data_IF_332370349901
#
_entry.id   IF_332370349901
#
_cell.length_a   1.000
_cell.length_b   1.000
_cell.length_c   1.000
_cell.angle_alpha   90.00
_cell.angle_beta   90.00
_cell.angle_gamma   90.00
#
_symmetry.space_group_name_H-M   'P 1'
#
loop_
_entity.id
_entity.type
_entity.pdbx_description
1 polymer ?
#
# COMPACT_ATOMS: atom_id res chain seq x y z
N UNK A 1 -17.01 -1.49 13.64
CA UNK A 1 -17.19 -1.93 12.17
C UNK A 1 -15.70 -2.64 11.72
N UNK A 2 -15.55 -3.48 10.75
CA UNK A 2 -14.09 -4.44 10.41
C UNK A 2 -13.27 -3.22 9.59
N UNK A 3 -12.26 -3.55 10.24
CA UNK A 3 -11.18 -2.59 9.16
C UNK A 3 -11.52 -2.70 7.51
N UNK A 4 -11.73 -3.98 7.22
CA UNK A 4 -12.48 -4.30 5.64
C UNK A 4 -13.31 -3.20 4.78
N UNK A 5 -14.31 -3.33 5.84
CA UNK A 5 -15.29 -2.26 5.84
C UNK A 5 -15.30 -0.96 5.38
N UNK A 6 -14.37 -0.63 6.41
CA UNK A 6 -13.85 1.15 6.34
C UNK A 6 -13.03 1.01 4.90
N UNK A 7 -11.84 -0.10 5.03
CA UNK A 7 -11.11 0.47 3.80
C UNK A 7 -12.13 0.43 1.96
N UNK A 8 -12.88 -0.29 2.25
CA UNK A 8 -13.82 -0.33 0.87
C UNK A 8 -14.68 0.99 0.62
N UNK A 9 -15.15 1.64 1.72
CA UNK A 9 -15.94 2.53 2.01
C UNK A 9 -15.06 4.02 1.88
N UNK A 10 -13.76 4.05 2.02
CA UNK A 10 -12.72 5.09 1.37
C UNK A 10 -12.74 4.68 -0.16
N UNK A 11 -12.53 3.60 -0.27
CA UNK A 11 -11.53 3.04 -1.50
C UNK A 11 -13.29 3.72 -2.49
N UNK A 12 -14.36 3.32 -2.26
CA UNK A 12 -15.34 3.74 -2.71
C UNK A 12 -15.54 5.27 -3.12
N UNK A 13 -15.41 5.65 -2.45
CA UNK A 13 -15.73 7.13 -1.72
C UNK A 13 -14.37 8.12 -2.65
N UNK A 14 -13.40 7.87 -2.41
CA UNK A 14 -12.08 7.95 -3.05
C UNK A 14 -11.86 8.31 -4.34
N UNK A 15 -12.06 6.56 -5.05
CA UNK A 15 -11.90 5.98 -6.08
C UNK A 15 -12.97 5.85 -7.38
N UNK A 16 -14.44 5.85 -7.12
CA UNK A 16 -15.31 5.95 -7.69
C UNK A 16 -15.62 7.05 -8.62
N UNK A 17 -14.90 7.85 -8.84
CA UNK A 17 -14.77 9.32 -9.76
C UNK A 17 -13.24 9.61 -10.32
N UNK A 18 -12.35 8.87 -9.49
CA UNK A 18 -11.27 8.87 -10.11
C UNK A 18 -10.40 7.72 -10.20
N UNK A 19 -9.67 7.87 -11.37
CA UNK A 19 -8.65 6.20 -11.88
C UNK A 19 -7.32 6.09 -11.15
N UNK A 20 -7.15 5.78 -10.34
CA UNK A 20 -6.03 4.99 -9.85
C UNK A 20 -5.30 4.94 -10.59
N UNK A 21 -4.07 5.56 -10.64
CA UNK A 21 -3.08 5.08 -11.45
C UNK A 21 -2.26 4.13 -11.31
N UNK A 22 -1.57 3.94 -12.12
CA UNK A 22 -0.36 2.17 -11.99
C UNK A 22 1.05 3.14 -11.40
N UNK A 23 0.92 4.49 -12.04
CA UNK A 23 2.33 4.90 -11.47
C UNK A 23 2.51 5.16 -10.01
N UNK A 24 1.78 5.41 -9.58
CA UNK A 24 1.55 5.60 -7.76
C UNK A 24 2.03 3.84 -7.06
N UNK A 25 1.81 3.29 -7.63
CA UNK A 25 2.34 1.94 -7.20
C UNK A 25 3.62 1.65 -7.75
N UNK A 26 3.92 2.39 -9.19
CA UNK A 26 5.50 2.20 -9.18
C UNK A 26 6.69 2.75 -7.99
N UNK A 27 5.90 4.16 -7.90
CA UNK A 27 6.64 4.94 -6.94
C UNK A 27 6.53 4.54 -5.79
N UNK A 28 5.43 3.53 -5.08
CA UNK A 28 5.84 3.20 -3.92
C UNK A 28 6.08 1.98 -3.66
N UNK A 29 6.42 0.98 -4.82
CA UNK A 29 6.99 -0.23 -4.81
C UNK A 29 8.65 0.22 -4.39
N UNK A 30 8.96 1.58 -5.94
CA UNK A 30 10.20 1.57 -5.76
C UNK A 30 11.04 2.41 -4.31
N UNK A 31 9.97 3.16 -3.60
CA UNK A 31 10.42 3.85 -2.66
C UNK A 31 10.68 2.79 -1.66
N UNK A 32 9.94 1.68 -1.21
CA UNK A 32 10.34 0.56 -0.65
C UNK A 32 11.14 -0.58 -1.16
N UNK A 33 11.58 -0.65 -2.13
CA UNK A 33 12.63 -1.52 -2.72
C UNK A 33 13.75 -0.67 -2.52
N UNK A 34 13.71 0.47 -2.69
CA UNK A 34 15.36 1.22 -2.25
C UNK A 34 15.72 1.35 -0.72
N UNK A 35 14.26 1.77 -0.17
CA UNK A 35 15.08 1.88 1.22
C UNK A 35 14.72 0.52 1.78
N UNK A 36 14.60 -0.27 1.24
CA UNK A 36 14.82 -2.17 1.99
C UNK A 36 16.02 -2.48 1.33
N UNK A 37 16.99 -2.21 0.21
CA UNK A 37 17.77 -2.64 -0.24
C UNK A 37 19.19 -2.03 0.79
N UNK A 38 18.59 -0.55 1.21
CA UNK A 38 19.56 0.04 2.10
C UNK A 38 19.62 -0.71 3.48
N UNK A 39 18.47 -0.80 4.46
CA UNK A 39 18.63 -1.33 5.27
C UNK A 39 18.83 -3.08 5.31
N UNK A 40 19.10 -3.83 4.06
CA UNK A 40 19.61 -4.72 4.16
C UNK A 40 21.22 -4.61 3.98
N UNK A 41 21.96 -3.86 3.24
CA UNK A 41 23.16 -3.47 3.05
C UNK A 41 23.27 -2.54 4.70
N UNK A 42 23.09 -2.24 5.66
CA UNK A 42 23.08 -1.73 6.64
C UNK A 42 23.32 -2.73 7.79
N UNK A 43 22.46 -3.35 7.45
CA UNK A 43 22.33 -4.95 8.34
C UNK A 43 23.70 -6.17 8.12
N UNK A 44 23.83 -5.95 7.14
CA UNK A 44 25.25 -6.71 7.00
C UNK A 44 26.52 -5.58 7.21
N UNK A 45 26.20 -4.78 6.94
CA UNK A 45 27.93 -3.78 7.53
C UNK A 45 27.86 -3.34 9.07
N UNK A 46 26.29 -3.12 9.74
CA UNK A 46 26.60 -2.86 11.14
C UNK A 46 24.85 -3.77 11.64
N UNK A 47 24.84 -4.52 11.82
CA UNK A 47 23.85 -5.26 12.61
C UNK A 47 23.22 -4.48 13.78
N UNK A 48 23.88 -4.38 14.45
CA UNK A 48 23.79 -3.83 15.74
C UNK A 48 23.23 -2.34 16.02
N UNK A 49 23.70 -1.58 15.31
CA UNK A 49 23.11 -0.07 15.04
C UNK A 49 22.24 -0.07 14.05
N UNK A 50 22.11 -1.20 13.20
CA UNK A 50 21.03 -1.13 12.26
C UNK A 50 19.43 -1.56 12.50
N UNK A 51 19.70 -2.67 13.71
CA UNK A 51 18.37 -3.03 14.19
C UNK A 51 17.89 -2.40 15.23
N UNK A 52 18.73 -1.21 15.93
CA UNK A 52 18.23 -0.04 16.51
C UNK A 52 17.46 1.09 15.79
N UNK A 53 17.78 0.97 14.38
CA UNK A 53 17.20 1.95 13.62
C UNK A 53 15.56 1.25 12.66
N UNK A 54 15.45 0.09 13.00
CA UNK A 54 14.62 -0.70 12.95
C UNK A 54 13.03 -0.34 12.72
N UNK A 55 12.85 0.64 13.80
CA UNK A 55 11.58 0.97 13.94
C UNK A 55 11.20 2.33 12.50
N UNK A 56 12.41 2.74 12.02
CA UNK A 56 12.67 3.48 10.68
C UNK A 56 12.13 2.53 9.72
N UNK A 57 12.67 1.68 9.22
CA UNK A 57 12.30 0.15 8.50
C UNK A 57 10.91 0.33 8.06
N UNK A 58 10.06 0.41 9.29
CA UNK A 58 8.52 0.34 9.17
C UNK A 58 7.76 0.98 8.32
N UNK A 59 8.35 2.55 8.59
CA UNK A 59 7.98 3.49 8.01
C UNK A 59 8.37 3.70 6.52
N UNK A 60 9.75 3.49 6.29
CA UNK A 60 10.07 4.16 4.91
C UNK A 60 10.40 2.67 4.34
N UNK A 61 9.80 1.55 4.93
CA UNK A 61 10.11 0.13 3.81
C UNK A 61 7.95 -0.65 3.56
N UNK A 62 8.32 -0.46 5.17
CA UNK A 62 6.52 -1.66 5.13
C UNK A 62 5.23 -0.38 4.94
N UNK A 63 5.09 0.85 5.23
CA UNK A 63 4.18 1.58 5.32
C UNK A 63 4.10 1.78 3.39
N UNK A 64 5.42 2.62 2.88
CA UNK A 64 5.22 2.29 1.33
C UNK A 64 4.49 1.55 0.36
N UNK A 65 4.77 -0.23 1.14
CA UNK A 65 4.56 -1.45 0.29
C UNK A 65 3.00 -1.28 0.26
N UNK A 66 2.70 -1.22 1.90
CA UNK A 66 1.74 -1.91 2.15
C UNK A 66 0.39 -0.75 1.07
N UNK A 67 1.16 0.55 1.15
CA UNK A 67 0.01 1.54 0.16
C UNK A 67 0.04 1.44 -0.90
N UNK A 68 1.05 1.23 -1.16
CA UNK A 68 1.32 0.45 -2.94
C UNK A 68 0.52 -0.96 -2.96
N UNK A 69 0.21 -1.71 -2.13
CA UNK A 69 -0.45 -2.96 -2.32
C UNK A 69 -2.32 -2.89 -2.36
N UNK A 70 -2.28 -2.00 -1.20
CA UNK A 70 -3.64 -1.13 -0.98
C UNK A 70 -4.32 -0.84 -2.28
N UNK A 71 -3.58 0.16 -2.67
CA UNK A 71 -3.94 1.02 -4.10
C UNK A 71 -3.61 0.15 -5.21
N UNK A 72 -3.16 -0.80 -5.47
CA UNK A 72 -3.06 -1.86 -6.30
C UNK A 72 -4.81 -3.03 -6.05
N UNK A 73 -5.29 -3.11 -5.05
CA UNK A 73 -6.22 -3.86 -4.72
C UNK A 73 -7.10 -2.75 -5.15
N UNK A 74 -7.20 -1.66 -5.36
CA UNK A 74 -8.35 -0.58 -5.73
C UNK A 74 -8.51 -1.05 -6.78
N UNK A 75 -7.17 -0.54 -7.95
CA UNK A 75 -7.54 -0.71 -9.13
C UNK A 75 -7.65 -1.77 -9.50
N UNK A 76 -6.99 -2.95 -9.34
CA UNK A 76 -7.47 -4.15 -9.55
C UNK A 76 -9.34 -4.44 -9.55
N UNK A 77 -9.65 -3.84 -8.49
CA UNK A 77 -10.96 -4.00 -8.40
C UNK A 77 -12.33 -2.99 -9.19
N UNK A 78 -11.42 -1.98 -9.43
CA UNK A 78 -11.98 -0.81 -10.20
C UNK A 78 -12.23 -1.21 -11.66
N UNK A 79 -11.06 -1.99 -12.00
CA UNK A 79 -10.89 -2.33 -13.32
C UNK A 79 -12.24 -3.73 -14.01
N UNK A 80 -12.32 -4.12 -12.76
CA UNK A 80 -13.91 -4.77 -13.08
C UNK A 80 -15.43 -4.36 -13.34
N UNK A 81 -15.55 -3.26 -13.32
CA UNK A 81 -16.27 -2.12 -14.24
C UNK A 81 -16.95 -1.12 -13.50
N UNK A 82 -17.83 -0.36 -13.51
CA UNK A 82 -18.32 0.94 -13.00
C UNK A 82 -18.66 1.11 -12.06
N UNK A 83 -19.38 -0.17 -11.81
CA UNK A 83 -20.01 -0.29 -10.13
C UNK A 83 -19.47 -1.20 -8.86
N UNK A 84 -18.30 -1.89 -10.08
CA UNK A 84 -17.13 -3.18 -8.47
C UNK A 84 -17.13 -2.52 -7.15
N UNK A 85 -16.39 -1.39 -7.50
CA UNK A 85 -16.33 -0.39 -5.63
C UNK A 85 -17.43 -0.59 -5.39
N UNK A 86 -18.60 -0.55 -5.86
CA UNK A 86 -19.69 -0.50 -5.47
C UNK A 86 -20.17 -1.45 -4.34
N UNK A 87 -20.04 -2.28 -5.32
CA UNK A 87 -20.79 -3.99 -4.92
C UNK A 87 -19.67 -4.46 -3.67
N UNK A 88 -18.27 -4.39 -4.00
CA UNK A 88 -17.16 -4.65 -3.02
C UNK A 88 -17.21 -3.80 -1.68
N UNK A 89 -17.69 -2.27 -1.65
CA UNK A 89 -18.63 -1.72 -0.48
C UNK A 89 -19.55 -2.40 -0.39
N UNK A 90 -20.34 -2.95 -0.84
CA UNK A 90 -21.89 -3.85 0.09
C UNK A 90 -21.44 -4.89 1.10
N UNK A 91 -20.47 -5.42 -0.25
CA UNK A 91 -19.83 -7.24 0.59
C UNK A 91 -19.37 -7.42 1.72
N UNK A 92 -18.74 -6.03 1.68
CA UNK A 92 -17.86 -6.32 2.63
C UNK A 92 -17.92 -5.17 4.25
N UNK A 93 -19.65 -4.85 4.14
CA UNK A 93 -20.15 -4.05 5.31
C UNK A 93 -20.36 -5.12 6.56
#
# INVERSE_FOLDING_TARGET
MRLKGAFWRFAHQRYQTRKPRWQWELIAFFWAGFFGLTYVVGLVADFRGTVEILPGAILFVVTPALLGWLHRLIRIEQNKGNDALYRKRISSK
#
